data_IF_098153341743
#
_entry.id   IF_098153341743
#
_cell.length_a   1.000
_cell.length_b   1.000
_cell.length_c   1.000
_cell.angle_alpha   90.00
_cell.angle_beta   90.00
_cell.angle_gamma   90.00
#
_symmetry.space_group_name_H-M   'P 1'
#
loop_
_entity.id
_entity.type
_entity.pdbx_description
1 polymer ?
#
# COMPACT_ATOMS: atom_id res chain seq x y z
N UNK A 1 -20.51 -27.61 -13.40
CA UNK A 1 -20.25 -26.54 -14.28
C UNK A 1 -20.14 -25.36 -13.06
N UNK A 2 -18.83 -25.20 -12.85
CA UNK A 2 -18.07 -24.32 -11.75
C UNK A 2 -18.13 -22.98 -12.60
N UNK A 3 -18.37 -22.07 -11.92
CA UNK A 3 -18.27 -20.27 -11.98
C UNK A 3 -16.89 -20.15 -11.84
N UNK A 4 -16.23 -19.55 -12.55
CA UNK A 4 -14.87 -19.28 -12.55
C UNK A 4 -14.41 -17.48 -12.43
N UNK A 5 -15.55 -17.20 -11.68
CA UNK A 5 -15.00 -15.35 -11.12
C UNK A 5 -15.96 -14.90 -10.01
N UNK A 6 -15.77 -15.57 -9.07
CA UNK A 6 -15.76 -16.04 -7.35
C UNK A 6 -14.46 -14.55 -7.32
N UNK A 7 -13.96 -13.09 -7.61
CA UNK A 7 -13.10 -12.31 -6.82
C UNK A 7 -13.46 -12.29 -5.20
N UNK A 8 -12.60 -12.07 -4.38
CA UNK A 8 -12.41 -12.84 -2.79
C UNK A 8 -12.75 -11.19 -2.82
N UNK A 9 -14.20 -11.75 -1.71
CA UNK A 9 -14.79 -10.64 -1.54
C UNK A 9 -14.32 -9.24 -0.44
N UNK A 10 -14.18 -8.94 -1.17
CA UNK A 10 -13.73 -7.85 -0.64
C UNK A 10 -15.09 -6.94 0.82
N UNK A 11 -14.17 -7.12 1.96
CA UNK A 11 -15.06 -6.82 2.72
C UNK A 11 -16.40 -5.54 2.70
N UNK A 12 -17.51 -6.04 3.24
CA UNK A 12 -18.60 -5.09 3.16
C UNK A 12 -18.15 -3.88 3.80
N UNK A 13 -19.36 -2.69 3.95
CA UNK A 13 -19.16 -1.40 4.37
C UNK A 13 -18.20 -1.50 6.34
N UNK A 14 -17.12 -0.47 5.88
CA UNK A 14 -16.44 -0.31 7.31
C UNK A 14 -17.17 0.59 8.02
N UNK A 15 -16.89 0.47 9.18
CA UNK A 15 -17.94 1.48 9.65
C UNK A 15 -16.99 2.07 11.03
N UNK A 16 -16.95 3.15 11.44
CA UNK A 16 -15.80 3.28 13.00
C UNK A 16 -16.42 4.01 13.55
N UNK A 17 -16.38 4.36 15.07
CA UNK A 17 -16.81 5.51 15.98
C UNK A 17 -15.92 6.40 15.95
N UNK A 18 -15.36 7.78 15.48
CA UNK A 18 -14.57 8.38 16.50
C UNK A 18 -14.52 8.82 17.71
N UNK A 19 -13.30 9.22 18.45
CA UNK A 19 -13.12 9.90 19.76
C UNK A 19 -14.52 10.76 19.89
N UNK A 20 -14.74 11.67 18.92
CA UNK A 20 -15.32 12.78 19.14
C UNK A 20 -16.85 12.59 19.02
N UNK A 21 -17.27 11.19 18.96
CA UNK A 21 -18.47 10.47 19.44
C UNK A 21 -18.98 10.51 17.80
N UNK A 22 -18.43 11.00 16.86
CA UNK A 22 -18.86 10.57 15.03
C UNK A 22 -18.74 9.20 14.59
N UNK A 23 -19.98 8.54 13.72
CA UNK A 23 -19.65 7.50 13.36
C UNK A 23 -19.44 7.71 11.63
N UNK A 24 -18.06 6.86 11.66
CA UNK A 24 -17.88 6.99 9.92
C UNK A 24 -18.30 5.86 8.95
N UNK A 25 -18.70 5.55 7.89
CA UNK A 25 -19.03 4.40 7.29
C UNK A 25 -18.31 4.79 5.66
N UNK A 26 -17.72 4.12 5.36
CA UNK A 26 -16.93 3.65 4.37
C UNK A 26 -17.44 2.72 3.87
N UNK A 27 -17.92 2.90 2.54
CA UNK A 27 -18.45 1.65 1.15
C UNK A 27 -18.34 1.85 0.01
N UNK A 28 -19.21 0.84 -1.17
CA UNK A 28 -18.37 1.05 -2.43
C UNK A 28 -20.30 1.48 -2.51
N UNK A 29 -20.23 2.01 -3.78
CA UNK A 29 -21.67 2.55 -4.33
C UNK A 29 -21.44 2.52 -5.95
N UNK A 30 -22.34 1.52 -6.67
CA UNK A 30 -22.22 1.53 -8.42
C UNK A 30 -22.96 2.58 -8.82
N UNK A 31 -22.82 2.94 -9.46
CA UNK A 31 -23.31 4.41 -10.44
C UNK A 31 -23.78 4.17 -11.73
N UNK A 32 -24.90 4.18 -12.58
CA UNK A 32 -25.03 3.76 -13.92
C UNK A 32 -26.15 2.73 -13.95
N UNK A 33 -25.79 2.25 -15.37
CA UNK A 33 -26.86 1.02 -15.65
C UNK A 33 -25.93 -0.27 -15.02
N UNK A 34 -26.82 -1.08 -14.66
CA UNK A 34 -26.23 -2.70 -14.20
C UNK A 34 -25.20 -3.55 -14.71
N UNK A 35 -24.81 -3.16 -16.24
CA UNK A 35 -24.15 -4.16 -17.09
C UNK A 35 -23.11 -3.57 -16.86
N UNK A 36 -22.76 -1.90 -16.57
CA UNK A 36 -21.77 -1.33 -16.82
C UNK A 36 -21.70 -0.19 -15.55
N UNK A 37 -21.36 -1.12 -14.23
CA UNK A 37 -21.56 -0.12 -13.40
C UNK A 37 -20.24 0.71 -13.25
N UNK A 38 -20.41 2.28 -12.85
CA UNK A 38 -18.88 3.23 -12.36
C UNK A 38 -19.14 3.09 -10.76
N UNK A 39 -17.59 2.59 -10.25
CA UNK A 39 -17.73 1.65 -8.96
C UNK A 39 -17.38 3.60 -8.53
N UNK A 40 -17.99 3.72 -7.24
CA UNK A 40 -17.22 5.01 -6.39
C UNK A 40 -17.27 4.46 -4.94
N UNK A 41 -16.25 5.43 -3.87
CA UNK A 41 -16.02 4.99 -2.85
C UNK A 41 -17.02 5.85 -1.80
N UNK A 42 -18.05 5.70 -1.13
CA UNK A 42 -18.58 6.13 -0.47
C UNK A 42 -18.41 7.01 0.89
N UNK A 43 -17.51 7.83 1.07
CA UNK A 43 -17.73 8.23 2.72
C UNK A 43 -18.95 8.99 2.96
N UNK A 44 -19.14 8.62 4.24
CA UNK A 44 -20.23 9.21 4.90
C UNK A 44 -19.89 9.35 6.30
N UNK A 45 -19.97 10.63 7.01
CA UNK A 45 -19.06 11.44 7.69
C UNK A 45 -20.31 11.29 8.68
N UNK A 46 -21.38 10.36 9.04
CA UNK A 46 -22.66 10.48 10.00
C UNK A 46 -23.11 11.42 10.67
N UNK A 47 -24.17 11.62 11.33
CA UNK A 47 -24.86 12.52 11.93
C UNK A 47 -23.66 12.95 13.68
N UNK A 48 -23.57 14.11 14.03
CA UNK A 48 -23.40 14.73 15.00
C UNK A 48 -25.01 13.88 16.03
N UNK A 49 -24.09 13.46 16.93
CA UNK A 49 -25.15 13.80 18.47
C UNK A 49 -26.43 14.58 18.59
N UNK A 50 -27.62 14.09 17.94
CA UNK A 50 -28.63 15.32 18.00
C UNK A 50 -28.91 15.94 16.84
N UNK A 51 -28.23 15.49 15.44
CA UNK A 51 -28.21 16.41 14.27
C UNK A 51 -29.24 15.32 12.94
N UNK A 52 -29.45 16.32 12.28
CA UNK A 52 -30.51 15.26 11.09
C UNK A 52 -30.01 15.30 10.07
N UNK A 53 -28.92 15.71 9.58
CA UNK A 53 -28.06 15.94 8.06
C UNK A 53 -26.39 14.88 8.56
N UNK A 54 -26.81 13.85 7.80
CA UNK A 54 -25.55 13.11 7.23
C UNK A 54 -24.61 13.95 5.94
N UNK A 55 -23.65 14.13 6.32
CA UNK A 55 -22.55 14.59 5.12
C UNK A 55 -21.97 13.13 4.36
N UNK A 56 -22.62 13.06 3.15
CA UNK A 56 -21.75 12.46 2.47
C UNK A 56 -20.76 12.28 1.36
N UNK A 57 -19.90 11.85 0.83
CA UNK A 57 -19.21 11.97 -0.38
C UNK A 57 -18.77 10.90 -1.02
N UNK A 58 -18.93 10.74 -2.73
CA UNK A 58 -18.69 9.46 -3.35
C UNK A 58 -17.46 9.90 -4.43
N UNK A 59 -16.35 9.17 -3.68
CA UNK A 59 -15.18 9.51 -4.45
C UNK A 59 -14.91 8.39 -5.37
N UNK A 60 -13.93 8.99 -6.86
CA UNK A 60 -13.69 7.83 -7.17
C UNK A 60 -12.42 6.79 -6.35
N UNK A 61 -12.07 5.77 -6.91
CA UNK A 61 -11.25 4.76 -6.64
C UNK A 61 -9.26 5.48 -5.95
N UNK A 62 -9.54 6.68 -7.47
CA UNK A 62 -7.94 7.28 -7.57
C UNK A 62 -8.13 8.53 -6.11
N UNK A 63 -9.26 9.25 -5.94
CA UNK A 63 -9.19 10.29 -5.15
C UNK A 63 -10.01 9.50 -3.32
N UNK A 64 -10.50 8.33 -3.74
CA UNK A 64 -10.28 7.63 -2.31
C UNK A 64 -8.79 7.27 -2.04
N UNK A 65 -7.75 6.81 -2.56
CA UNK A 65 -6.54 6.65 -2.38
C UNK A 65 -6.09 7.79 -2.23
N UNK A 66 -6.14 8.90 -2.97
CA UNK A 66 -5.61 10.06 -2.47
C UNK A 66 -5.90 10.87 -1.14
N UNK A 67 -6.95 10.58 -0.94
CA UNK A 67 -7.51 11.12 0.55
C UNK A 67 -6.85 10.20 1.31
N UNK A 68 -6.73 8.66 1.61
CA UNK A 68 -6.27 8.10 1.89
C UNK A 68 -4.70 8.07 2.90
N UNK A 69 -3.97 8.21 1.48
CA UNK A 69 -2.59 8.49 1.50
C UNK A 69 -2.62 10.27 2.49
N UNK A 70 -3.24 11.02 1.99
CA UNK A 70 -3.39 12.37 2.88
C UNK A 70 -3.52 12.66 4.12
N UNK A 71 -4.95 11.52 4.66
CA UNK A 71 -4.94 11.81 6.00
C UNK A 71 -3.61 10.38 7.03
N UNK A 72 -3.72 9.72 6.24
CA UNK A 72 -1.92 9.17 6.75
C UNK A 72 -0.74 10.27 6.82
N UNK A 73 -0.42 11.08 6.16
CA UNK A 73 0.41 11.64 6.09
C UNK A 73 -0.11 12.88 7.67
N UNK A 74 -1.51 13.54 7.47
CA UNK A 74 -1.10 14.12 8.38
C UNK A 74 -1.52 13.55 10.07
N UNK A 75 -2.08 12.03 10.18
CA UNK A 75 -1.70 11.45 11.20
C UNK A 75 -0.47 11.45 11.63
N UNK A 76 0.49 10.92 10.87
CA UNK A 76 2.33 11.04 10.96
C UNK A 76 2.61 12.50 11.68
N UNK A 77 2.59 13.86 10.75
CA UNK A 77 2.31 14.70 11.51
C UNK A 77 2.13 15.27 12.63
N UNK A 78 0.90 15.06 13.39
CA UNK A 78 0.23 14.98 14.51
C UNK A 78 1.23 13.96 15.57
N UNK A 79 1.45 12.88 15.25
CA UNK A 79 2.11 12.29 15.83
C UNK A 79 3.49 12.96 16.72
N UNK A 80 3.90 13.11 15.00
CA UNK A 80 5.71 13.90 15.27
C UNK A 80 5.39 15.09 16.55
N UNK A 81 4.17 15.87 16.38
CA UNK A 81 4.00 16.97 16.33
C UNK A 81 3.68 17.30 17.72
N UNK A 82 3.35 15.48 18.46
CA UNK A 82 2.78 15.34 19.84
C UNK A 82 3.92 15.01 20.44
N UNK A 83 5.17 14.59 19.87
CA UNK A 83 6.20 14.03 20.31
C UNK A 83 7.56 15.30 20.14
N UNK A 84 7.04 16.36 19.79
CA UNK A 84 8.14 17.83 19.63
C UNK A 84 8.00 18.47 20.84
N UNK A 85 7.01 18.10 21.90
CA UNK A 85 7.49 18.85 23.09
C UNK A 85 7.95 18.37 23.46
N UNK A 86 8.63 17.27 23.98
CA UNK A 86 10.11 16.25 24.34
C UNK A 86 11.46 16.28 23.65
N UNK A 87 12.43 16.75 23.23
CA UNK A 87 13.11 16.95 22.52
C UNK A 87 13.41 17.03 21.17
N UNK A 88 14.20 17.94 20.86
CA UNK A 88 14.44 18.13 19.32
C UNK A 88 14.73 16.57 18.13
N UNK A 89 13.77 17.07 17.18
CA UNK A 89 14.32 16.05 15.52
C UNK A 89 14.33 17.08 14.53
N UNK A 90 15.39 17.85 14.65
CA UNK A 90 16.23 17.95 13.24
C UNK A 90 17.10 17.03 12.74
N UNK A 91 17.00 16.37 11.44
CA UNK A 91 17.97 16.76 10.70
C UNK A 91 17.55 15.75 9.49
N UNK A 92 17.53 16.44 8.05
CA UNK A 92 17.10 15.99 6.60
C UNK A 92 18.37 15.52 6.94
N UNK A 93 17.93 13.39 6.61
CA UNK A 93 18.96 12.90 6.77
C UNK A 93 19.86 13.29 5.13
N UNK A 94 21.18 12.87 5.50
CA UNK A 94 22.38 12.99 4.50
C UNK A 94 21.65 12.40 3.38
N UNK A 95 22.11 12.97 2.00
CA UNK A 95 21.78 12.60 0.70
C UNK A 95 22.31 10.94 0.73
N UNK A 96 21.78 10.33 0.82
CA UNK A 96 21.89 8.59 0.93
C UNK A 96 21.94 7.84 1.75
N UNK A 97 21.41 8.18 2.80
CA UNK A 97 20.43 8.09 4.02
C UNK A 97 19.13 8.00 4.33
N UNK A 98 18.60 6.88 4.36
CA UNK A 98 17.08 7.30 4.38
C UNK A 98 16.62 6.60 6.00
N UNK A 99 15.99 7.12 7.04
CA UNK A 99 15.22 7.15 8.41
C UNK A 99 13.36 6.54 7.72
N UNK A 100 13.38 5.40 8.62
CA UNK A 100 11.91 5.17 8.98
C UNK A 100 11.78 4.96 10.45
N UNK A 101 10.76 5.47 10.84
CA UNK A 101 10.29 5.71 12.01
C UNK A 101 8.88 5.07 12.09
N UNK A 102 8.99 4.07 13.11
CA UNK A 102 8.01 2.72 12.97
C UNK A 102 6.97 2.64 14.61
N UNK A 103 6.06 2.91 14.89
CA UNK A 103 5.49 3.23 16.05
C UNK A 103 4.19 2.56 16.36
N UNK A 104 3.97 2.14 17.30
CA UNK A 104 2.62 0.87 17.80
C UNK A 104 1.39 1.88 17.58
N UNK A 105 0.17 1.41 17.01
CA UNK A 105 -0.90 1.58 16.67
C UNK A 105 -2.44 1.25 16.78
N UNK A 106 -1.49 0.19 17.74
CA UNK A 106 -3.24 -0.85 18.64
C UNK A 106 -3.18 -2.04 18.08
N UNK A 107 -3.69 -3.04 18.80
CA UNK A 107 -3.47 -4.45 18.56
C UNK A 107 -2.34 -4.82 17.61
N UNK A 108 -2.43 -5.31 16.74
CA UNK A 108 -1.10 -6.02 15.57
C UNK A 108 -0.60 -4.90 14.93
N UNK A 109 -0.80 -3.62 14.86
CA UNK A 109 -0.60 -2.63 13.85
C UNK A 109 0.46 -2.19 14.30
N UNK A 110 0.83 -1.28 13.29
CA UNK A 110 2.25 -0.44 13.17
C UNK A 110 2.22 0.46 12.37
N UNK A 111 2.69 1.69 13.15
CA UNK A 111 2.44 2.47 11.84
C UNK A 111 3.98 2.99 10.90
N UNK A 112 4.30 3.39 10.09
CA UNK A 112 5.44 3.74 9.58
C UNK A 112 5.70 5.13 8.97
N UNK A 113 6.44 5.54 9.29
CA UNK A 113 6.79 7.04 9.19
C UNK A 113 7.97 7.41 7.76
N UNK A 114 7.88 8.05 7.07
CA UNK A 114 9.08 8.24 6.09
C UNK A 114 9.09 9.74 5.25
N UNK A 115 9.91 11.06 5.63
CA UNK A 115 9.56 11.75 4.63
C UNK A 115 8.45 12.51 4.62
N UNK A 116 7.69 12.21 5.53
CA UNK A 116 6.26 13.12 5.54
C UNK A 116 5.30 12.24 4.70
N UNK A 117 5.78 10.90 4.27
CA UNK A 117 4.79 9.48 4.19
C UNK A 117 4.68 8.61 5.05
N UNK A 118 3.51 8.30 5.37
CA UNK A 118 2.90 6.76 6.01
C UNK A 118 2.44 5.89 5.37
N UNK A 119 2.40 4.99 5.78
CA UNK A 119 1.56 3.20 5.57
C UNK A 119 2.04 2.94 7.04
N UNK A 120 0.80 1.60 7.15
CA UNK A 120 0.05 0.66 7.74
C UNK A 120 0.81 -0.73 7.72
N UNK A 121 1.24 -1.17 8.99
CA UNK A 121 0.88 -2.70 8.35
C UNK A 121 -0.14 -3.02 9.84
N UNK A 122 -0.45 -4.53 9.19
CA UNK A 122 -1.39 -5.53 10.18
C UNK A 122 -1.35 -6.90 10.14
N UNK A 123 -2.05 -7.39 11.02
CA UNK A 123 -1.87 -9.06 10.71
C UNK A 123 -3.25 -9.58 10.19
N UNK A 124 -2.99 -10.71 9.47
CA UNK A 124 -4.19 -11.06 9.48
C UNK A 124 -5.36 -11.64 11.11
N UNK A 125 -6.71 -11.77 10.51
CA UNK A 125 -7.52 -12.29 11.94
C UNK A 125 -6.64 -13.57 12.72
N UNK A 126 -6.37 -14.71 11.57
CA UNK A 126 -5.69 -15.59 12.41
C UNK A 126 -4.56 -15.64 12.96
N UNK A 127 -3.78 -14.12 13.14
CA UNK A 127 -2.55 -14.39 13.80
C UNK A 127 -2.49 -13.11 14.65
N UNK A 128 -4.24 -12.91 15.12
CA UNK A 128 -4.41 -12.00 16.29
C UNK A 128 -4.74 -10.20 15.61
N UNK A 129 -4.87 -9.98 14.54
CA UNK A 129 -4.13 -8.72 14.07
C UNK A 129 -6.46 -8.28 13.35
N UNK A 130 -6.51 -7.52 12.94
CA UNK A 130 -7.84 -7.20 12.50
C UNK A 130 -7.91 -7.21 10.88
N UNK A 131 -7.00 -7.33 10.51
CA UNK A 131 -7.06 -7.23 8.83
C UNK A 131 -7.11 -6.16 7.98
N UNK A 132 -6.48 -4.94 8.98
CA UNK A 132 -6.60 -3.66 8.65
C UNK A 132 -5.43 -3.00 7.26
N UNK A 133 -4.54 -3.64 7.49
CA UNK A 133 -3.50 -3.08 6.37
C UNK A 133 -2.89 -4.52 6.17
N UNK A 134 -1.77 -4.62 5.18
CA UNK A 134 -0.59 -5.62 4.47
C UNK A 134 0.19 -6.05 5.70
N UNK A 135 0.64 -7.21 5.74
CA UNK A 135 1.37 -7.88 6.55
C UNK A 135 2.71 -7.02 6.12
N UNK A 136 4.29 -6.91 7.03
CA UNK A 136 5.28 -6.78 7.09
C UNK A 136 5.95 -7.34 5.88
N UNK A 137 5.59 -8.81 5.52
CA UNK A 137 5.75 -9.81 4.47
C UNK A 137 5.51 -9.22 2.99
N UNK A 138 4.16 -8.84 3.31
CA UNK A 138 3.53 -8.41 1.97
C UNK A 138 4.38 -6.98 1.64
N UNK A 139 4.70 -6.05 2.46
CA UNK A 139 4.88 -4.79 2.29
C UNK A 139 6.52 -4.92 1.41
N UNK A 140 7.10 -5.77 1.75
CA UNK A 140 8.70 -6.65 1.17
C UNK A 140 8.40 -7.02 -0.22
N UNK A 141 7.37 -8.11 -0.30
CA UNK A 141 7.25 -8.31 -1.68
C UNK A 141 6.30 -7.18 -2.38
N UNK A 142 6.08 -6.52 -1.93
CA UNK A 142 4.91 -4.84 -2.96
C UNK A 142 6.21 -3.96 -2.93
N UNK A 143 7.05 -3.58 -1.97
CA UNK A 143 8.13 -2.98 -2.21
C UNK A 143 9.46 -4.12 -3.24
N UNK A 144 9.31 -5.03 -3.82
CA UNK A 144 10.14 -5.46 -4.96
C UNK A 144 9.36 -5.35 -5.85
N UNK A 145 7.86 -5.50 -5.77
CA UNK A 145 6.74 -5.79 -6.97
C UNK A 145 6.90 -3.97 -7.93
N UNK A 146 7.02 -3.04 -6.88
CA UNK A 146 6.61 -1.64 -6.94
C UNK A 146 7.88 -1.04 -8.03
N UNK A 147 8.87 -1.25 -7.32
CA UNK A 147 10.42 -1.23 -7.42
C UNK A 147 10.27 -1.82 -8.93
N UNK A 148 10.34 -2.88 -9.41
CA UNK A 148 9.94 -3.36 -10.78
C UNK A 148 9.05 -2.81 -11.88
N UNK A 149 7.97 -2.35 -11.29
CA UNK A 149 7.28 -1.26 -12.03
C UNK A 149 7.45 -0.47 -12.42
N UNK A 150 8.15 0.73 -11.28
CA UNK A 150 8.98 1.51 -11.90
C UNK A 150 10.05 1.39 -12.75
N UNK A 151 10.94 0.65 -12.79
CA UNK A 151 12.12 0.41 -13.74
C UNK A 151 11.51 -0.05 -15.32
N UNK A 152 10.17 -0.98 -15.05
CA UNK A 152 9.58 -1.13 -16.45
C UNK A 152 8.89 0.12 -16.69
N UNK A 153 8.20 0.77 -16.36
CA UNK A 153 7.58 2.31 -16.39
C UNK A 153 8.58 2.89 -17.05
N UNK A 154 9.54 3.40 -16.79
CA UNK A 154 10.72 4.30 -17.38
C UNK A 154 11.12 3.88 -18.06
N UNK A 155 11.32 2.43 -18.54
CA UNK A 155 12.13 1.69 -19.75
C UNK A 155 10.75 2.34 -20.71
N UNK A 156 9.71 1.85 -20.88
CA UNK A 156 8.32 2.29 -21.52
C UNK A 156 8.47 3.72 -21.63
N UNK A 157 8.66 4.45 -20.89
CA UNK A 157 8.63 5.91 -21.31
C UNK A 157 9.84 6.05 -22.02
N UNK A 158 10.65 5.99 -21.90
CA UNK A 158 12.02 6.14 -22.55
C UNK A 158 11.89 5.67 -24.03
N UNK A 159 11.10 4.95 -24.47
CA UNK A 159 10.94 4.35 -25.68
C UNK A 159 9.69 4.70 -26.28
N UNK A 160 8.86 5.53 -25.85
CA UNK A 160 7.54 6.15 -26.50
C UNK A 160 6.78 5.26 -26.41
N UNK A 161 6.65 4.83 -25.57
CA UNK A 161 5.11 3.25 -25.25
C UNK A 161 4.68 3.91 -23.92
N UNK A 162 3.66 3.64 -24.11
CA UNK A 162 2.40 3.77 -23.38
C UNK A 162 2.68 3.03 -21.98
N UNK A 163 2.13 3.44 -20.83
CA UNK A 163 2.46 2.53 -19.51
C UNK A 163 1.63 2.24 -18.46
N UNK A 164 0.03 3.01 -19.18
CA UNK A 164 -1.48 2.92 -18.46
C UNK A 164 -1.43 1.53 -18.21
N UNK A 165 -1.35 0.72 -18.97
CA UNK A 165 -1.88 -0.89 -18.78
C UNK A 165 -0.94 -1.53 -17.89
N UNK A 166 0.82 -1.18 -17.52
CA UNK A 166 1.32 -1.69 -17.07
C UNK A 166 0.99 -2.09 -15.80
N UNK A 167 1.48 -3.28 -15.25
CA UNK A 167 0.89 -4.32 -13.71
C UNK A 167 1.91 -5.24 -13.77
N UNK A 168 1.97 -5.38 -12.22
CA UNK A 168 3.10 -6.04 -11.81
C UNK A 168 2.37 -7.18 -10.80
N UNK A 169 2.39 -8.39 -10.81
CA UNK A 169 1.87 -9.06 -10.21
C UNK A 169 2.95 -10.01 -9.60
N UNK A 170 2.74 -10.25 -7.97
CA UNK A 170 3.91 -10.60 -7.28
C UNK A 170 3.07 -11.86 -6.50
N UNK A 171 3.71 -12.79 -6.79
CA UNK A 171 3.02 -14.23 -5.79
C UNK A 171 4.35 -14.64 -4.82
N UNK A 172 4.12 -14.84 -3.79
CA UNK A 172 5.06 -15.84 -2.92
C UNK A 172 5.09 -16.42 -1.95
N UNK A 173 5.91 -17.23 -1.95
CA UNK A 173 5.28 -18.58 -0.42
C UNK A 173 6.46 -18.83 0.72
N UNK A 174 6.53 -19.06 1.35
CA UNK A 174 7.21 -19.08 2.89
C UNK A 174 7.58 -20.39 2.54
N UNK A 175 9.03 -20.27 3.01
CA UNK A 175 10.02 -21.34 3.40
C UNK A 175 9.25 -22.50 4.10
N UNK A 176 9.45 -23.78 3.75
CA UNK A 176 9.33 -24.52 4.78
C UNK A 176 9.85 -25.04 6.03
N UNK A 177 11.20 -24.85 6.29
CA UNK A 177 12.03 -24.78 6.88
C UNK A 177 11.98 -23.76 8.08
N UNK A 178 13.12 -23.67 9.03
CA UNK A 178 13.81 -22.35 9.92
C UNK A 178 14.55 -21.68 9.25
N UNK A 179 14.77 -20.68 9.62
CA UNK A 179 14.09 -19.70 10.33
C UNK A 179 12.93 -19.07 9.25
N UNK A 180 11.64 -19.01 9.89
CA UNK A 180 10.77 -17.99 9.04
C UNK A 180 11.06 -17.14 7.98
N UNK A 181 11.02 -17.23 6.41
CA UNK A 181 11.36 -16.12 5.58
C UNK A 181 10.42 -16.25 4.47
N UNK A 182 10.30 -15.55 3.30
CA UNK A 182 10.09 -15.75 2.08
C UNK A 182 10.98 -16.71 0.77
N UNK A 183 10.34 -17.37 0.62
CA UNK A 183 11.27 -18.72 0.14
C UNK A 183 11.44 -18.40 -1.22
N UNK A 184 10.17 -18.01 -2.17
CA UNK A 184 10.38 -17.89 -3.19
C UNK A 184 9.19 -16.73 -3.74
N UNK A 185 9.72 -16.13 -4.02
CA UNK A 185 9.21 -15.00 -4.93
C UNK A 185 8.65 -15.45 -6.65
N UNK A 186 7.38 -14.40 -7.45
CA UNK A 186 7.05 -14.70 -8.31
C UNK A 186 7.03 -13.13 -8.80
N UNK A 187 7.34 -12.53 -9.96
CA UNK A 187 6.87 -11.38 -10.38
C UNK A 187 6.24 -11.67 -11.91
N UNK A 188 5.37 -11.31 -12.85
CA UNK A 188 4.49 -11.53 -13.75
C UNK A 188 4.49 -9.78 -13.88
N UNK A 189 5.18 -9.31 -15.03
CA UNK A 189 4.80 -8.00 -15.29
C UNK A 189 4.18 -7.78 -16.97
N UNK A 190 3.00 -7.23 -16.89
CA UNK A 190 1.84 -7.09 -17.71
C UNK A 190 2.13 -5.58 -18.84
N UNK A 191 2.65 -5.56 -19.93
CA UNK A 191 2.78 -4.69 -20.48
C UNK A 191 1.87 -4.73 -21.55
N UNK A 192 1.54 -3.06 -22.39
CA UNK A 192 1.00 -2.90 -23.63
C UNK A 192 1.21 -3.88 -24.84
N UNK A 193 0.02 -4.19 -25.79
CA UNK A 193 0.53 -5.10 -26.50
C UNK A 193 1.46 -4.47 -27.63
N UNK A 194 1.59 -3.20 -27.41
CA UNK A 194 2.42 -2.35 -28.55
C UNK A 194 4.05 -2.98 -28.22
N UNK A 195 4.17 -3.41 -27.06
CA UNK A 195 5.55 -3.62 -26.49
C UNK A 195 6.52 -4.57 -27.80
N UNK A 196 7.34 -4.27 -28.95
CA UNK A 196 7.83 -5.30 -29.57
C UNK A 196 8.28 -6.08 -29.24
N UNK A 197 8.40 -7.39 -29.52
CA UNK A 197 9.58 -8.53 -29.41
C UNK A 197 10.21 -8.46 -29.03
N UNK A 198 11.47 -7.73 -29.94
CA UNK A 198 12.56 -7.57 -29.33
C UNK A 198 12.73 -6.52 -28.51
N UNK A 199 12.28 -6.06 -28.03
CA UNK A 199 12.04 -4.82 -26.93
C UNK A 199 12.01 -5.34 -25.66
N UNK A 200 10.99 -6.54 -25.54
CA UNK A 200 10.82 -7.44 -23.94
C UNK A 200 11.78 -8.02 -23.45
N UNK A 201 12.70 -8.80 -23.72
CA UNK A 201 14.06 -9.03 -23.17
C UNK A 201 14.56 -7.73 -22.26
N UNK A 202 14.95 -6.54 -23.20
CA UNK A 202 15.86 -5.61 -22.63
C UNK A 202 14.88 -4.67 -21.30
N UNK A 203 13.17 -4.77 -21.27
CA UNK A 203 12.65 -4.28 -20.69
C UNK A 203 12.66 -5.43 -19.23
N UNK A 204 12.78 -6.80 -19.58
CA UNK A 204 12.85 -7.56 -18.00
C UNK A 204 14.49 -7.70 -17.58
N UNK A 205 15.27 -7.49 -18.78
CA UNK A 205 16.74 -7.14 -17.71
C UNK A 205 16.81 -5.95 -17.02
N UNK A 206 16.42 -4.68 -17.50
CA UNK A 206 16.07 -3.38 -16.60
C UNK A 206 15.19 -3.33 -15.64
N UNK A 207 14.38 -4.47 -15.79
CA UNK A 207 12.72 -4.77 -14.73
C UNK A 207 13.76 -5.25 -13.23
N UNK A 208 14.40 -6.50 -13.56
CA UNK A 208 15.15 -7.60 -12.90
C UNK A 208 16.44 -6.98 -11.91
N UNK A 209 16.63 -5.63 -12.82
CA UNK A 209 18.11 -4.88 -11.88
C UNK A 209 17.18 -3.60 -10.62
N UNK A 210 16.25 -3.96 -10.35
CA UNK A 210 15.66 -2.84 -9.77
C UNK A 210 16.86 -3.02 -8.59
N UNK A 211 16.84 -1.62 -7.65
CA UNK A 211 17.24 -1.41 -6.30
C UNK A 211 16.97 -2.63 -5.33
N UNK A 212 15.67 -2.66 -5.30
CA UNK A 212 14.97 -3.74 -4.26
C UNK A 212 15.45 -5.14 -4.58
N UNK A 213 15.33 -5.62 -5.83
CA UNK A 213 16.00 -7.09 -6.04
C UNK A 213 17.43 -6.79 -6.11
N UNK A 214 18.28 -6.34 -6.49
CA UNK A 214 19.58 -5.93 -6.24
C UNK A 214 19.79 -6.45 -4.64
N UNK A 215 19.35 -5.59 -3.51
CA UNK A 215 19.29 -6.19 -2.31
C UNK A 215 19.19 -7.16 -1.77
N UNK A 216 17.70 -7.93 -2.19
CA UNK A 216 17.54 -8.95 -1.94
C UNK A 216 18.02 -9.91 -2.16
N UNK A 217 19.25 -9.96 -3.48
CA UNK A 217 20.63 -10.56 -4.40
C UNK A 217 21.68 -11.20 -3.44
N UNK A 218 21.98 -9.61 -2.46
CA UNK A 218 22.79 -8.57 -1.60
C UNK A 218 22.37 -8.40 -0.73
N UNK A 219 22.53 -8.91 0.40
CA UNK A 219 22.15 -9.00 1.75
C UNK A 219 22.73 -7.76 2.44
N UNK A 220 22.28 -6.49 2.44
CA UNK A 220 22.80 -5.56 4.00
C UNK A 220 23.24 -6.55 4.59
N UNK A 221 24.24 -5.41 5.62
CA UNK A 221 24.56 -5.91 6.89
C UNK A 221 23.39 -4.84 7.29
N UNK A 222 22.72 -5.95 8.65
CA UNK A 222 21.71 -5.34 9.86
C UNK A 222 22.60 -5.94 10.80
N UNK A 223 21.80 -4.48 11.65
CA UNK A 223 21.88 -4.58 13.22
C UNK A 223 20.93 -4.03 14.15
N UNK A 224 20.57 -4.48 15.08
CA UNK A 224 19.62 -4.23 15.73
C UNK A 224 20.38 -4.27 17.53
N UNK A 225 19.77 -2.99 17.52
CA UNK A 225 20.19 -2.36 18.90
C UNK A 225 19.08 -1.89 20.18
N UNK A 226 19.24 -2.29 21.48
CA UNK A 226 18.66 -1.37 22.28
C UNK A 226 18.53 -0.21 22.90
N UNK A 227 17.95 0.52 22.51
CA UNK A 227 17.96 2.46 23.57
C UNK A 227 17.78 2.16 24.81
#
# INVERSE_FOLDING_TARGET
MNDPAAHPDVAGPVTFRTTCGRNLRIGRLALGRAERPSWRVSLDLGHPPGGSDGTWAGLTPAEARRLAAALLGQAAAADRAANEGGAGHDAASPAGEGRIDVAYSGGESYALATRGHAALTDQPASNGGADAAPTPTELLVGALATCVAFYAGRYLTRHGLDRDVLRVTAEFTMAADRPARVGAIRLRVTVPAGVPAARRAALLAVASHCTVHNTLRQEPAITVDLA
#
